data_IF_549593205473
#
_entry.id   IF_549593205473
#
_cell.length_a   1.000
_cell.length_b   1.000
_cell.length_c   1.000
_cell.angle_alpha   90.00
_cell.angle_beta   90.00
_cell.angle_gamma   90.00
#
_symmetry.space_group_name_H-M   'P 1'
#
loop_
_entity.id
_entity.type
_entity.pdbx_description
1 polymer ?
#
# COMPACT_ATOMS: atom_id res chain seq x y z
N UNK A 1 -67.94 -30.84 -13.84
CA UNK A 1 -66.77 -29.67 -14.12
C UNK A 1 -65.69 -29.92 -15.13
N UNK A 2 -65.38 -28.76 -15.90
CA UNK A 2 -65.16 -29.58 -17.29
C UNK A 2 -63.28 -29.03 -16.39
N UNK A 3 -62.20 -29.10 -17.23
CA UNK A 3 -60.83 -28.74 -16.19
C UNK A 3 -60.35 -27.56 -16.59
N UNK A 4 -61.05 -26.60 -17.52
CA UNK A 4 -61.01 -25.72 -17.95
C UNK A 4 -61.73 -24.60 -16.31
N UNK A 5 -62.77 -25.03 -15.94
CA UNK A 5 -63.62 -24.64 -14.45
C UNK A 5 -62.91 -24.50 -13.57
N UNK A 6 -62.31 -26.01 -13.14
CA UNK A 6 -61.05 -26.15 -12.31
C UNK A 6 -59.92 -24.84 -12.38
N UNK A 7 -59.25 -24.99 -13.30
CA UNK A 7 -58.15 -24.00 -13.58
C UNK A 7 -58.19 -22.89 -13.42
N UNK A 8 -59.71 -22.30 -13.62
CA UNK A 8 -60.19 -20.96 -13.34
C UNK A 8 -60.70 -20.74 -12.22
N UNK A 9 -61.16 -21.54 -11.72
CA UNK A 9 -61.33 -21.66 -9.89
C UNK A 9 -60.03 -21.81 -9.00
N UNK A 10 -58.94 -22.27 -9.29
CA UNK A 10 -57.83 -22.41 -8.91
C UNK A 10 -56.64 -21.33 -8.98
N UNK A 11 -56.97 -20.38 -9.91
CA UNK A 11 -56.51 -19.01 -10.30
C UNK A 11 -56.78 -18.63 -9.48
N UNK A 12 -58.88 -18.33 -9.19
CA UNK A 12 -58.75 -16.75 -8.63
C UNK A 12 -58.91 -17.14 -6.97
N UNK A 13 -58.78 -18.20 -6.47
CA UNK A 13 -58.45 -19.11 -5.14
C UNK A 13 -57.11 -19.50 -4.61
N UNK A 14 -55.97 -18.68 -4.71
CA UNK A 14 -54.97 -19.13 -4.52
C UNK A 14 -54.60 -19.79 -3.05
N UNK A 15 -55.29 -19.51 -1.75
CA UNK A 15 -55.42 -19.57 -0.57
C UNK A 15 -56.12 -20.69 -0.46
N UNK A 16 -56.84 -21.57 -1.51
CA UNK A 16 -57.33 -23.14 -1.27
C UNK A 16 -56.29 -23.76 -1.30
N UNK A 17 -55.34 -23.57 -2.19
CA UNK A 17 -53.96 -24.29 -2.38
C UNK A 17 -53.27 -24.40 -1.60
N UNK A 18 -53.07 -23.43 -0.73
CA UNK A 18 -52.28 -23.36 0.08
C UNK A 18 -52.86 -24.22 1.38
N UNK A 19 -54.05 -24.46 1.66
CA UNK A 19 -54.48 -25.38 3.17
C UNK A 19 -54.44 -26.41 2.61
N UNK A 20 -55.03 -27.24 1.75
CA UNK A 20 -54.96 -28.31 0.74
C UNK A 20 -54.02 -28.66 0.50
N UNK A 21 -52.75 -28.54 0.31
CA UNK A 21 -51.27 -29.33 -0.36
C UNK A 21 -50.76 -30.15 0.26
N UNK A 22 -51.64 -30.63 1.62
CA UNK A 22 -51.08 -31.94 2.32
C UNK A 22 -51.79 -33.10 1.91
N UNK A 23 -52.76 -32.52 1.36
CA UNK A 23 -53.93 -33.88 0.52
C UNK A 23 -53.27 -34.35 -1.06
N UNK A 24 -52.58 -33.10 -1.14
CA UNK A 24 -52.37 -33.28 -2.63
C UNK A 24 -50.83 -34.16 -2.71
N UNK A 25 -50.14 -33.63 -1.61
CA UNK A 25 -48.63 -35.13 -1.08
C UNK A 25 -48.82 -36.08 -0.68
N UNK A 26 -50.51 -36.51 0.01
CA UNK A 26 -51.01 -37.66 0.40
C UNK A 26 -51.19 -38.67 -0.61
N UNK A 27 -51.46 -38.54 -1.86
CA UNK A 27 -51.93 -39.17 -3.02
C UNK A 27 -51.06 -39.32 -4.11
N UNK A 28 -50.18 -38.72 -4.14
CA UNK A 28 -49.20 -38.40 -4.77
C UNK A 28 -48.10 -39.82 -4.27
N UNK A 29 -48.04 -40.08 -3.44
CA UNK A 29 -46.98 -41.78 -3.04
C UNK A 29 -47.18 -42.90 -3.62
N UNK A 30 -48.68 -42.94 -3.99
CA UNK A 30 -49.02 -44.81 -3.93
C UNK A 30 -49.39 -45.15 -5.38
N UNK A 31 -49.19 -44.25 -5.98
CA UNK A 31 -49.21 -44.67 -7.72
C UNK A 31 -48.26 -43.84 -8.11
N UNK A 32 -47.38 -45.04 -8.71
CA UNK A 32 -45.90 -44.87 -10.11
C UNK A 32 -44.86 -44.72 -9.41
N UNK A 33 -43.36 -45.29 -9.02
CA UNK A 33 -43.31 -46.33 -10.41
C UNK A 33 -43.05 -45.83 -11.27
N UNK A 34 -42.63 -44.35 -11.39
CA UNK A 34 -42.40 -43.46 -12.83
C UNK A 34 -41.89 -42.20 -12.11
N UNK A 35 -40.70 -41.70 -12.22
CA UNK A 35 -40.47 -39.95 -12.70
C UNK A 35 -41.15 -39.22 -13.57
N UNK A 36 -41.38 -37.94 -13.90
CA UNK A 36 -41.22 -36.76 -12.60
C UNK A 36 -42.25 -36.13 -12.39
N UNK A 37 -42.44 -35.55 -11.42
CA UNK A 37 -42.00 -33.95 -11.34
C UNK A 37 -42.77 -33.11 -10.36
N UNK A 38 -42.32 -33.72 -8.81
CA UNK A 38 -42.53 -32.95 -7.46
C UNK A 38 -41.95 -31.94 -8.07
N UNK A 39 -42.76 -30.39 -7.47
CA UNK A 39 -42.08 -29.23 -7.71
C UNK A 39 -41.48 -29.06 -6.65
N UNK A 40 -40.53 -30.10 -6.22
CA UNK A 40 -39.46 -29.39 -5.21
C UNK A 40 -39.04 -28.29 -5.17
N UNK A 41 -39.65 -27.14 -4.37
CA UNK A 41 -38.80 -25.87 -4.07
C UNK A 41 -37.55 -26.04 -3.71
N UNK A 42 -36.54 -26.23 -5.19
CA UNK A 42 -35.23 -26.91 -5.04
C UNK A 42 -34.42 -26.35 -3.80
N UNK A 43 -33.46 -26.93 -2.94
CA UNK A 43 -32.20 -25.97 -2.48
C UNK A 43 -31.42 -25.19 -3.50
N UNK A 44 -31.60 -25.47 -4.49
CA UNK A 44 -31.02 -25.27 -5.74
C UNK A 44 -31.19 -23.13 -5.68
N UNK A 45 -32.52 -22.76 -5.58
CA UNK A 45 -33.40 -21.82 -5.79
C UNK A 45 -32.49 -20.70 -4.33
N UNK A 46 -32.50 -21.25 -3.20
CA UNK A 46 -31.83 -20.51 -2.43
C UNK A 46 -30.34 -20.54 -2.25
N UNK A 47 -29.81 -20.93 -3.34
CA UNK A 47 -28.01 -21.40 -2.71
C UNK A 47 -27.43 -20.80 -4.59
N UNK A 48 -28.44 -20.51 -5.60
CA UNK A 48 -27.78 -19.48 -6.13
C UNK A 48 -27.86 -18.08 -6.00
N UNK A 49 -28.42 -17.24 -5.53
CA UNK A 49 -28.19 -15.99 -5.06
C UNK A 49 -26.84 -15.96 -4.07
N UNK A 50 -26.58 -16.61 -3.18
CA UNK A 50 -25.52 -16.94 -2.31
C UNK A 50 -24.51 -16.65 -3.26
N UNK A 51 -23.78 -17.81 -3.91
CA UNK A 51 -23.17 -18.19 -4.94
C UNK A 51 -22.90 -16.96 -6.09
N UNK A 52 -23.57 -15.90 -6.55
CA UNK A 52 -23.26 -14.94 -7.25
C UNK A 52 -23.04 -14.11 -6.20
N UNK A 53 -23.48 -14.06 -5.23
CA UNK A 53 -23.28 -12.71 -4.02
C UNK A 53 -21.46 -13.66 -3.73
N UNK A 54 -21.41 -14.52 -3.35
CA UNK A 54 -19.89 -15.10 -3.43
C UNK A 54 -19.05 -14.78 -4.82
N UNK A 55 -19.87 -15.09 -6.16
CA UNK A 55 -18.56 -14.82 -6.76
C UNK A 55 -18.44 -13.26 -7.41
N UNK A 56 -19.43 -12.57 -6.90
CA UNK A 56 -19.35 -10.79 -6.90
C UNK A 56 -17.99 -10.66 -5.98
N UNK A 57 -18.01 -11.08 -4.87
CA UNK A 57 -17.33 -10.84 -4.35
C UNK A 57 -16.02 -11.55 -4.13
N UNK A 58 -15.83 -12.19 -4.98
CA UNK A 58 -14.33 -12.61 -5.24
C UNK A 58 -14.13 -12.10 -6.60
N UNK A 59 -14.69 -11.36 -7.48
CA UNK A 59 -14.70 -10.70 -8.74
C UNK A 59 -14.16 -9.24 -7.88
N UNK A 60 -14.24 -8.68 -7.35
CA UNK A 60 -14.14 -7.64 -6.09
C UNK A 60 -12.64 -7.77 -5.59
N UNK A 61 -12.36 -8.66 -4.77
CA UNK A 61 -11.47 -9.08 -4.18
C UNK A 61 -10.26 -9.84 -5.51
N UNK A 62 -10.45 -10.11 -6.66
CA UNK A 62 -9.33 -10.12 -7.68
C UNK A 62 -9.21 -8.91 -7.94
N UNK A 63 -10.14 -7.95 -8.64
CA UNK A 63 -9.92 -6.60 -8.85
C UNK A 63 -9.02 -6.29 -7.83
N UNK A 64 -9.39 -5.93 -6.61
CA UNK A 64 -8.04 -5.29 -5.64
C UNK A 64 -7.35 -5.80 -5.29
N UNK A 65 -6.62 -7.22 -5.61
CA UNK A 65 -5.40 -7.75 -5.47
C UNK A 65 -4.87 -7.58 -7.12
N UNK A 66 -5.05 -7.19 -8.24
CA UNK A 66 -4.79 -7.31 -9.23
C UNK A 66 -4.22 -5.31 -9.46
N UNK A 67 -5.06 -4.49 -8.76
CA UNK A 67 -4.85 -2.82 -8.49
C UNK A 67 -3.61 -3.13 -7.96
N UNK A 68 -3.31 -4.40 -6.47
CA UNK A 68 -2.40 -3.58 -5.73
C UNK A 68 -1.14 -4.45 -6.31
N UNK A 69 -1.18 -5.25 -7.04
CA UNK A 69 -0.16 -5.60 -8.24
C UNK A 69 0.16 -4.97 -9.25
N UNK A 70 -0.71 -3.87 -9.73
CA UNK A 70 -0.07 -2.74 -10.34
C UNK A 70 0.72 -2.03 -9.82
N UNK A 71 0.56 -1.26 -8.27
CA UNK A 71 0.91 -0.51 -8.03
C UNK A 71 2.41 -0.61 -6.84
N UNK A 72 2.09 -2.21 -6.95
CA UNK A 72 3.57 -3.10 -6.33
C UNK A 72 4.08 -2.88 -7.21
N UNK A 73 3.90 -3.39 -8.68
CA UNK A 73 4.84 -3.44 -9.92
C UNK A 73 5.47 -1.78 -10.22
N UNK A 74 4.64 -1.04 -9.87
CA UNK A 74 5.28 0.68 -10.10
C UNK A 74 6.28 1.20 -9.07
N UNK A 75 5.76 0.57 -8.18
CA UNK A 75 6.66 0.88 -6.42
C UNK A 75 7.96 0.01 -6.96
N UNK A 76 8.11 -0.97 -7.48
CA UNK A 76 9.70 -1.62 -7.94
C UNK A 76 10.18 -1.14 -9.34
N UNK A 77 9.44 -0.85 -10.28
CA UNK A 77 10.03 -0.28 -11.23
C UNK A 77 10.96 1.35 -11.08
N UNK A 78 10.29 1.99 -10.02
CA UNK A 78 10.96 2.95 -9.60
C UNK A 78 11.95 3.22 -8.18
N UNK A 79 12.30 1.90 -7.63
CA UNK A 79 13.08 1.22 -6.75
C UNK A 79 14.18 1.15 -7.71
N UNK A 80 14.21 0.38 -8.96
CA UNK A 80 14.65 -0.11 -9.76
C UNK A 80 15.56 0.71 -10.10
N UNK A 81 14.73 1.81 -11.20
CA UNK A 81 15.24 2.94 -11.89
C UNK A 81 16.44 3.39 -10.93
N UNK A 82 15.67 4.18 -10.22
CA UNK A 82 16.52 4.97 -8.74
C UNK A 82 18.14 4.23 -8.59
N UNK A 83 17.85 2.75 -8.21
CA UNK A 83 18.86 2.25 -8.12
C UNK A 83 20.04 2.30 -9.09
N UNK A 84 19.42 2.10 -10.20
CA UNK A 84 20.33 2.21 -11.59
C UNK A 84 21.14 3.56 -11.57
N UNK A 85 19.69 4.86 -11.40
CA UNK A 85 20.20 6.13 -11.40
C UNK A 85 21.45 6.47 -10.80
N UNK A 86 21.25 6.10 -8.91
CA UNK A 86 22.40 6.57 -8.03
C UNK A 86 23.72 5.34 -8.83
N UNK A 87 23.64 4.10 -8.98
CA UNK A 87 24.97 3.31 -9.68
C UNK A 87 25.45 4.22 -10.80
N UNK A 88 25.10 4.77 -11.38
CA UNK A 88 25.20 5.80 -12.77
C UNK A 88 26.05 7.02 -12.12
N UNK A 89 25.95 7.75 -10.34
CA UNK A 89 26.45 8.79 -10.53
C UNK A 89 28.06 8.35 -10.06
N UNK A 90 28.73 9.15 -10.99
CA UNK A 90 30.39 9.41 -10.89
C UNK A 90 31.11 9.81 -9.64
N UNK A 91 32.27 8.79 -9.41
CA UNK A 91 33.49 9.45 -8.05
C UNK A 91 33.44 11.10 -8.02
N UNK A 92 33.43 11.74 -8.57
CA UNK A 92 33.76 13.41 -8.60
C UNK A 92 32.35 13.88 -8.56
N UNK A 93 31.14 13.50 -8.94
CA UNK A 93 29.67 14.09 -8.86
C UNK A 93 28.97 13.81 -7.23
N UNK A 94 29.46 12.52 -6.87
CA UNK A 94 28.71 11.89 -5.37
C UNK A 94 28.73 13.23 -4.41
N UNK A 95 27.64 13.96 -4.14
CA UNK A 95 27.27 14.65 -3.05
C UNK A 95 25.94 14.17 -2.60
N UNK A 96 25.20 14.02 -1.31
CA UNK A 96 24.28 13.89 -0.87
C UNK A 96 22.88 15.08 -1.69
N UNK A 97 23.43 16.17 -2.38
CA UNK A 97 22.24 16.66 -2.88
C UNK A 97 21.92 16.71 -4.49
N UNK A 98 23.10 15.49 -5.23
CA UNK A 98 23.02 14.90 -6.29
C UNK A 98 22.20 13.48 -5.80
N UNK A 99 22.09 13.22 -4.71
CA UNK A 99 21.59 12.01 -4.63
C UNK A 99 20.26 12.14 -4.04
N UNK A 100 20.00 13.30 -3.96
CA UNK A 100 18.30 13.63 -3.75
C UNK A 100 17.80 14.17 -4.78
N UNK A 101 18.38 14.64 -5.89
CA UNK A 101 17.87 15.42 -6.97
C UNK A 101 17.59 14.34 -8.22
N UNK A 102 18.54 13.08 -7.93
CA UNK A 102 18.22 11.89 -8.46
C UNK A 102 17.37 11.09 -8.60
N UNK A 103 16.66 10.82 -6.96
CA UNK A 103 15.60 10.37 -6.18
C UNK A 103 14.44 11.16 -6.68
N UNK A 104 14.86 12.42 -6.37
CA UNK A 104 13.37 13.10 -6.97
C UNK A 104 13.07 13.01 -8.39
N UNK A 105 13.75 12.85 -9.06
CA UNK A 105 13.52 12.44 -10.54
C UNK A 105 13.03 11.09 -10.63
N UNK A 106 13.57 10.18 -9.74
CA UNK A 106 12.78 8.91 -9.96
C UNK A 106 11.78 8.33 -9.55
N UNK A 107 11.64 8.96 -7.80
CA UNK A 107 10.57 8.50 -7.30
C UNK A 107 9.54 9.54 -7.36
N UNK A 108 9.63 10.17 -8.32
CA UNK A 108 8.18 10.96 -8.79
C UNK A 108 8.00 11.80 -7.11
N UNK A 109 9.13 12.79 -6.41
CA UNK A 109 8.84 13.13 -5.08
C UNK A 109 8.99 14.90 -5.44
N UNK A 110 8.38 15.25 -4.86
CA UNK A 110 8.12 16.77 -4.86
C UNK A 110 9.81 17.82 -4.19
N UNK A 111 9.74 17.14 -3.07
CA UNK A 111 10.90 17.73 -2.10
C UNK A 111 11.55 16.53 -1.68
N UNK A 112 12.87 15.96 -1.59
CA UNK A 112 13.77 15.23 -1.34
C UNK A 112 15.11 16.04 -0.70
N UNK A 113 15.02 15.26 0.57
CA UNK A 113 15.98 16.53 1.46
C UNK A 113 17.22 15.18 2.36
N UNK A 114 18.44 14.93 2.31
CA UNK A 114 19.15 14.18 3.23
C UNK A 114 20.24 15.41 3.99
N UNK A 115 20.19 14.59 5.44
CA UNK A 115 20.92 15.17 6.51
C UNK A 115 21.31 14.13 6.93
N UNK A 116 22.88 14.49 6.96
CA UNK A 116 23.71 13.50 7.41
C UNK A 116 24.61 13.95 8.69
N UNK A 117 24.88 13.58 10.38
CA UNK A 117 25.66 14.04 11.09
C UNK A 117 26.72 13.18 11.72
N UNK A 118 27.46 13.50 11.67
CA UNK A 118 29.10 13.19 12.11
C UNK A 118 29.36 13.01 13.30
N UNK A 119 29.80 12.12 13.88
CA UNK A 119 30.41 11.91 15.22
C UNK A 119 31.30 13.07 15.70
N UNK A 120 31.95 13.70 15.17
CA UNK A 120 32.65 14.69 15.86
C UNK A 120 32.01 16.23 15.53
N UNK A 121 30.65 16.76 15.23
CA UNK A 121 30.24 17.71 15.41
C UNK A 121 30.03 18.24 16.34
N UNK A 122 30.23 19.29 16.54
CA UNK A 122 29.67 20.42 17.27
C UNK A 122 28.80 21.24 17.10
N UNK A 123 27.51 21.02 17.17
CA UNK A 123 26.22 21.61 16.79
C UNK A 123 26.15 23.39 17.64
N UNK A 124 26.26 24.24 16.94
CA UNK A 124 26.28 25.69 16.65
C UNK A 124 25.13 26.25 17.70
N UNK A 125 24.26 25.57 17.28
CA UNK A 125 22.76 26.35 18.14
C UNK A 125 21.66 25.27 18.37
N UNK A 126 21.49 25.52 19.65
CA UNK A 126 20.35 24.75 20.32
C UNK A 126 19.29 24.12 19.24
N UNK A 127 18.71 24.82 18.16
CA UNK A 127 17.94 24.41 17.59
C UNK A 127 18.30 22.98 16.66
N UNK A 128 19.91 23.46 15.94
CA UNK A 128 20.86 21.96 15.13
C UNK A 128 20.90 20.90 16.35
N UNK A 129 21.01 21.18 18.18
CA UNK A 129 20.78 19.94 19.18
C UNK A 129 19.70 19.33 19.00
N UNK A 130 18.58 19.80 18.85
CA UNK A 130 17.34 19.23 19.08
C UNK A 130 17.07 18.92 17.62
N UNK A 131 17.35 19.81 16.36
CA UNK A 131 17.27 18.52 15.02
C UNK A 131 17.91 17.02 14.79
N UNK A 132 19.26 17.43 15.39
CA UNK A 132 20.01 15.97 16.11
C UNK A 132 19.52 15.03 16.54
N UNK A 133 19.49 15.57 17.48
CA UNK A 133 18.73 14.49 18.61
C UNK A 133 17.19 13.46 17.87
N UNK A 134 16.60 14.57 17.14
CA UNK A 134 15.41 13.82 16.25
C UNK A 134 15.95 13.04 15.42
N UNK A 135 16.83 13.18 14.51
CA UNK A 135 17.80 12.22 13.24
C UNK A 135 17.98 10.69 14.35
N UNK A 136 18.65 11.08 15.63
CA UNK A 136 19.18 10.31 16.06
C UNK A 136 17.92 9.38 16.75
N UNK A 137 16.97 9.78 17.07
CA UNK A 137 15.46 9.07 17.72
C UNK A 137 14.55 8.38 16.39
N UNK A 138 15.12 8.43 15.13
CA UNK A 138 14.41 7.50 14.17
C UNK A 138 15.73 6.23 14.09
N UNK A 139 14.41 5.32 14.12
CA UNK A 139 14.91 3.89 14.36
C UNK A 139 14.33 3.61 12.93
N UNK A 140 13.48 3.68 12.39
CA UNK A 140 12.06 2.91 11.33
C UNK A 140 11.92 4.08 10.22
N UNK A 141 11.90 3.60 9.35
CA UNK A 141 11.13 4.66 8.33
C UNK A 141 9.29 5.23 9.54
N UNK A 142 9.41 6.80 9.00
CA UNK A 142 7.87 7.16 9.87
C UNK A 142 7.58 8.12 8.61
N UNK A 143 6.11 7.86 8.41
CA UNK A 143 5.17 8.78 7.73
C UNK A 143 4.40 9.77 8.31
N UNK A 144 4.50 10.79 8.44
CA UNK A 144 3.32 12.29 8.91
C UNK A 144 3.22 13.20 7.90
N UNK A 145 1.98 13.34 8.42
CA UNK A 145 1.10 14.03 7.83
C UNK A 145 1.49 15.73 7.77
N UNK A 146 1.83 16.26 9.26
CA UNK A 146 2.42 17.26 9.85
C UNK A 146 3.77 16.68 10.17
N UNK A 147 4.91 18.09 10.00
CA UNK A 147 5.85 18.30 10.74
C UNK A 147 6.45 17.66 12.10
N UNK A 148 7.01 16.96 13.00
CA UNK A 148 7.01 16.94 14.41
C UNK A 148 7.52 18.65 14.77
N UNK A 149 7.26 19.07 15.77
CA UNK A 149 7.03 20.63 16.56
C UNK A 149 9.17 20.72 16.35
N UNK A 150 9.45 19.80 16.89
CA UNK A 150 11.02 19.73 17.01
C UNK A 150 11.71 20.21 15.85
N UNK A 151 11.17 20.17 14.44
CA UNK A 151 11.61 20.48 13.40
C UNK A 151 11.10 21.31 12.58
N UNK A 152 9.82 21.63 13.16
CA UNK A 152 8.95 22.44 12.20
C UNK A 152 9.85 24.44 12.20
N UNK A 153 10.51 24.46 12.59
CA UNK A 153 11.51 25.96 12.12
C UNK A 153 11.69 25.86 10.83
N UNK A 154 12.82 24.61 10.82
CA UNK A 154 13.66 24.36 9.88
C UNK A 154 12.97 23.74 8.67
N UNK A 155 12.24 23.49 8.78
CA UNK A 155 11.20 22.50 7.77
C UNK A 155 9.78 23.11 6.73
N UNK A 156 9.75 24.39 7.64
CA UNK A 156 8.85 25.34 7.17
C UNK A 156 9.02 25.87 5.55
N UNK A 157 10.09 25.71 5.13
CA UNK A 157 10.05 26.56 3.84
C UNK A 157 9.75 25.38 2.52
N UNK A 158 9.56 23.96 3.09
CA UNK A 158 10.21 22.75 2.17
C UNK A 158 9.30 21.44 2.36
N UNK A 159 8.36 21.62 3.30
CA UNK A 159 7.80 20.98 3.94
C UNK A 159 6.15 20.97 3.11
N UNK A 160 5.61 20.05 2.82
CA UNK A 160 4.47 19.55 2.42
C UNK A 160 3.42 18.98 2.73
N UNK A 161 2.40 18.77 2.31
CA UNK A 161 1.29 18.13 2.97
C UNK A 161 1.22 16.44 3.19
N UNK A 162 2.47 16.06 3.00
CA UNK A 162 2.85 14.73 3.67
C UNK A 162 4.12 14.50 3.89
N UNK A 163 4.72 13.67 4.73
CA UNK A 163 6.38 13.69 4.83
C UNK A 163 6.72 12.43 5.49
N UNK A 164 7.75 11.95 4.58
CA UNK A 164 8.35 10.42 4.98
C UNK A 164 9.94 10.58 5.48
N UNK A 165 9.91 10.09 6.63
CA UNK A 165 11.57 10.16 7.44
C UNK A 165 12.07 9.01 7.48
N UNK A 166 13.56 9.08 6.55
CA UNK A 166 13.98 7.51 6.57
C UNK A 166 15.20 7.53 7.35
N UNK A 167 15.49 6.43 8.22
CA UNK A 167 16.83 6.74 8.80
C UNK A 167 18.07 6.06 7.44
N UNK A 168 19.36 6.82 7.88
CA UNK A 168 20.21 6.61 6.83
C UNK A 168 20.94 6.19 7.81
N UNK A 169 22.12 5.32 7.53
CA UNK A 169 23.02 4.74 8.56
C UNK A 169 24.53 4.78 7.71
N UNK A 170 25.36 5.11 7.67
CA UNK A 170 26.96 5.35 7.21
C UNK A 170 27.85 4.87 7.94
N UNK A 171 28.78 4.44 7.52
CA UNK A 171 29.85 4.42 8.61
C UNK A 171 30.82 5.30 9.68
N UNK A 172 30.33 5.75 10.68
CA UNK A 172 30.46 6.30 11.80
C UNK A 172 29.29 7.68 11.25
N UNK A 173 28.45 7.66 10.41
CA UNK A 173 27.55 8.66 10.36
C UNK A 173 26.18 7.97 10.80
N UNK A 174 25.22 9.01 11.15
CA UNK A 174 23.92 8.53 10.91
C UNK A 174 22.95 10.02 10.24
N UNK A 175 22.06 9.85 9.95
CA UNK A 175 21.57 10.57 9.03
C UNK A 175 19.86 10.29 9.29
N UNK A 176 19.28 11.22 8.02
CA UNK A 176 17.72 11.27 7.86
C UNK A 176 17.56 11.60 6.45
N UNK A 177 16.82 10.53 5.55
CA UNK A 177 16.14 11.07 4.30
C UNK A 177 14.65 11.79 4.69
N UNK A 178 14.62 12.63 4.09
CA UNK A 178 13.26 13.44 4.16
C UNK A 178 12.45 13.46 2.89
N UNK A 179 11.58 13.02 2.49
CA UNK A 179 10.30 13.36 1.18
C UNK A 179 9.74 13.95 1.45
N UNK A 180 8.93 15.13 0.89
CA UNK A 180 8.13 15.54 0.81
C UNK A 180 6.97 15.66 -0.42
N UNK A 181 5.55 15.96 0.17
CA UNK A 181 4.66 15.50 -1.21
C UNK A 181 3.44 16.64 -0.80
N UNK A 182 3.03 17.00 -1.71
CA UNK A 182 1.87 17.68 -1.74
C UNK A 182 0.37 17.11 -2.27
N UNK A 183 0.60 15.99 -2.35
CA UNK A 183 -0.38 14.88 -1.63
C UNK A 183 -0.42 14.35 -0.19
N UNK A 184 -1.44 15.06 0.35
CA UNK A 184 -1.62 14.24 1.52
C UNK A 184 -2.30 12.34 2.02
N UNK A 185 -2.08 11.88 0.81
CA UNK A 185 -2.43 10.73 0.91
C UNK A 185 -1.24 9.51 0.90
N UNK A 186 -0.32 10.34 0.15
CA UNK A 186 1.13 9.92 -0.60
C UNK A 186 1.78 9.14 0.67
N UNK A 187 2.00 9.89 1.99
CA UNK A 187 2.67 9.14 2.79
C UNK A 187 2.00 9.32 4.26
N UNK A 188 0.89 8.81 3.96
CA UNK A 188 -0.44 8.42 4.96
C UNK A 188 0.32 7.34 6.36
N UNK A 189 0.00 7.57 7.38
CA UNK A 189 1.14 7.22 8.57
C UNK A 189 0.51 5.30 8.60
N UNK A 190 -0.70 5.18 7.85
CA UNK A 190 -0.82 3.69 7.90
C UNK A 190 -0.48 2.83 6.85
N UNK A 191 0.39 3.86 5.97
CA UNK A 191 1.50 3.13 4.86
C UNK A 191 1.99 1.96 5.48
N UNK A 192 2.24 0.85 4.77
CA UNK A 192 3.39 0.07 4.77
C UNK A 192 4.55 0.67 4.47
N UNK A 193 5.70 0.83 5.47
CA UNK A 193 6.88 1.66 5.12
C UNK A 193 8.00 1.13 4.53
N UNK A 194 8.23 -0.93 3.94
CA UNK A 194 8.72 -1.58 3.69
C UNK A 194 9.35 -0.85 2.68
N UNK A 195 9.04 -0.13 1.74
CA UNK A 195 9.60 0.12 0.44
C UNK A 195 10.52 1.32 1.02
N UNK A 196 10.06 2.30 1.62
CA UNK A 196 11.30 3.48 2.40
C UNK A 196 12.13 2.78 2.75
N UNK A 197 11.87 1.88 3.77
CA UNK A 197 13.33 0.65 4.69
C UNK A 197 14.46 0.62 3.21
N UNK A 198 13.43 -0.16 2.48
CA UNK A 198 14.48 -0.59 1.09
C UNK A 198 15.20 0.44 0.35
N UNK A 199 14.59 2.00 0.26
CA UNK A 199 15.15 3.10 -0.17
C UNK A 199 16.54 3.34 0.64
N UNK A 200 15.78 3.38 2.12
CA UNK A 200 17.33 3.78 3.15
C UNK A 200 17.85 2.96 3.14
N UNK A 201 18.43 2.00 3.06
CA UNK A 201 19.57 0.92 2.50
C UNK A 201 20.21 1.17 1.55
N UNK A 202 19.62 1.24 0.36
CA UNK A 202 20.21 1.55 -1.24
C UNK A 202 20.74 3.33 -0.91
N UNK A 203 20.49 4.40 -0.01
CA UNK A 203 20.67 5.31 0.08
C UNK A 203 21.72 5.31 0.87
N UNK A 204 21.61 4.76 1.79
CA UNK A 204 22.75 4.61 3.04
C UNK A 204 23.96 4.08 2.31
N UNK A 205 23.86 2.79 1.40
CA UNK A 205 24.85 2.15 0.65
C UNK A 205 25.64 3.19 0.05
N UNK A 206 25.12 4.25 -1.03
CA UNK A 206 25.24 4.77 -1.85
C UNK A 206 26.56 5.55 -0.90
N UNK A 207 25.66 6.42 -0.14
CA UNK A 207 26.65 7.57 0.87
C UNK A 207 27.75 6.45 0.96
N UNK A 208 27.70 5.36 2.07
CA UNK A 208 28.92 4.56 2.24
C UNK A 208 29.92 4.57 1.15
N UNK A 209 29.65 4.21 0.19
CA UNK A 209 30.32 4.47 -1.19
C UNK A 209 31.38 5.78 -1.54
N UNK A 210 30.43 6.64 -1.51
CA UNK A 210 30.98 7.96 -1.92
C UNK A 210 31.64 8.09 -0.52
N UNK A 211 31.65 8.08 0.52
CA UNK A 211 32.81 8.59 1.53
C UNK A 211 33.96 7.32 1.73
N UNK A 212 33.95 6.13 1.68
CA UNK A 212 35.12 5.65 1.59
C UNK A 212 36.03 5.70 0.65
N UNK A 213 35.64 6.19 -0.46
CA UNK A 213 36.02 6.72 -1.78
C UNK A 213 36.66 8.54 -1.56
N UNK A 214 36.61 9.26 -0.58
CA UNK A 214 37.33 10.49 0.29
C UNK A 214 38.01 9.92 1.00
N UNK A 215 38.05 8.99 1.36
CA UNK A 215 39.18 8.75 2.84
C UNK A 215 40.26 8.06 1.93
N UNK A 216 40.32 7.47 0.52
CA UNK A 216 41.12 6.83 0.18
C UNK A 216 42.25 8.35 -1.06
N UNK A 217 41.63 9.09 -0.97
CA UNK A 217 42.76 9.84 -1.68
C UNK A 217 43.27 10.72 -0.90
N UNK A 218 43.06 10.48 0.32
CA UNK A 218 44.40 11.05 1.00
C UNK A 218 45.62 9.88 1.72
N UNK A 219 45.82 8.81 1.09
CA UNK A 219 46.23 7.76 1.30
C UNK A 219 47.20 7.34 0.11
N UNK A 220 47.32 8.42 -1.22
CA UNK A 220 48.03 8.23 -1.72
C UNK A 220 49.42 9.33 -2.06
N UNK A 221 49.49 10.22 -0.91
CA UNK A 221 50.85 10.91 -0.97
C UNK A 221 51.33 11.09 0.13
N UNK A 222 52.38 9.83 -0.15
CA UNK A 222 53.39 9.48 0.74
C UNK A 222 54.54 9.07 -0.43
#
# INVERSE_FOLDING_TARGET
MTENEIAEYLRAHPEFIAKHIDLLNAHHNAEKGGVPDRKVISLSDRQIPQLQQKIRSLENKVDAFLENGRRNEAIWGALLSSSLALFKITREDVSPATISSTLRTHLNIEECRIFMLSDNQEYASEEENIFANFIMSIDKPKCLIEAPEEIKHFSRSWMLASSAYIPLSAKGSVGVLIFSSSDAQKFDPNIDTQFLERVGHIVSTAIDNACAFQNESFTQHE
#
